data_IF_539158035095
#
_entry.id   IF_539158035095
#
_cell.length_a   1.000
_cell.length_b   1.000
_cell.length_c   1.000
_cell.angle_alpha   90.00
_cell.angle_beta   90.00
_cell.angle_gamma   90.00
#
_symmetry.space_group_name_H-M   'P 1'
#
loop_
_entity.id
_entity.type
_entity.pdbx_description
1 polymer ?
#
# COMPACT_ATOMS: atom_id res chain seq x y z
N UNK A 1 2.76 19.61 7.49
CA UNK A 1 2.35 18.33 6.66
C UNK A 1 1.67 18.91 5.29
N UNK A 2 2.06 18.79 4.09
CA UNK A 2 1.09 19.43 2.99
C UNK A 2 -0.11 17.99 2.47
N UNK A 3 -1.03 19.43 2.12
CA UNK A 3 -1.74 18.96 1.69
C UNK A 3 -1.93 18.13 0.50
N UNK A 4 -3.00 17.10 0.48
CA UNK A 4 -2.88 16.13 -0.62
C UNK A 4 -4.47 15.38 -0.76
N UNK A 5 -4.57 15.66 -1.98
CA UNK A 5 -6.33 15.07 -2.32
C UNK A 5 -5.92 13.55 -3.24
N UNK A 6 -6.93 12.95 -2.87
CA UNK A 6 -7.15 11.58 -3.81
C UNK A 6 -8.47 11.74 -4.39
N UNK A 7 -7.85 11.88 -5.48
CA UNK A 7 -9.29 11.64 -6.52
C UNK A 7 -9.30 10.93 -7.30
N UNK A 8 -10.60 9.79 -7.51
CA UNK A 8 -11.72 8.65 -8.13
C UNK A 8 -11.31 8.95 -9.66
N UNK A 9 -11.57 8.30 -10.43
CA UNK A 9 -11.65 8.26 -12.08
C UNK A 9 -12.80 8.74 -12.42
N UNK A 10 -13.96 8.60 -11.19
CA UNK A 10 -15.16 9.36 -11.19
C UNK A 10 -15.26 10.84 -10.87
N UNK A 11 -14.33 11.47 -10.64
CA UNK A 11 -13.83 12.89 -10.02
C UNK A 11 -14.61 13.13 -8.06
N UNK A 12 -14.95 12.03 -7.81
CA UNK A 12 -15.04 12.20 -6.64
C UNK A 12 -13.89 12.20 -5.55
N UNK A 13 -13.56 13.30 -4.64
CA UNK A 13 -12.31 14.02 -3.99
C UNK A 13 -12.49 13.69 -2.51
N UNK A 14 -11.37 12.72 -1.49
CA UNK A 14 -11.04 13.08 -0.49
C UNK A 14 -9.63 14.17 -0.30
N UNK A 15 -9.81 14.81 0.60
CA UNK A 15 -9.01 15.62 0.93
C UNK A 15 -7.54 14.90 1.85
N UNK A 16 -6.63 14.79 2.29
CA UNK A 16 -6.06 14.30 3.18
C UNK A 16 -4.64 15.36 3.16
N UNK A 17 -3.76 14.63 4.60
CA UNK A 17 -2.43 15.12 4.65
C UNK A 17 -1.36 14.54 4.23
N UNK A 18 -0.15 14.89 3.59
CA UNK A 18 1.09 14.23 3.64
C UNK A 18 1.82 13.80 5.06
N UNK A 19 2.33 13.10 5.32
CA UNK A 19 2.88 12.61 6.66
C UNK A 19 4.59 12.63 6.47
N UNK A 20 4.95 12.37 5.04
CA UNK A 20 6.38 12.13 5.06
C UNK A 20 6.67 12.47 3.64
N UNK A 21 6.00 13.59 3.29
CA UNK A 21 6.53 14.77 1.69
C UNK A 21 5.35 14.62 0.87
N UNK A 22 4.97 15.25 -0.23
CA UNK A 22 4.80 14.82 -1.17
C UNK A 22 5.00 14.11 -2.22
N UNK A 23 4.43 13.02 -2.44
CA UNK A 23 4.68 12.39 -3.66
C UNK A 23 3.46 12.22 -4.56
N UNK A 24 3.61 12.99 -5.78
CA UNK A 24 2.13 12.43 -6.42
C UNK A 24 2.14 10.07 -6.65
N UNK A 25 1.25 9.94 -6.49
CA UNK A 25 0.97 8.67 -6.84
C UNK A 25 0.04 8.20 -7.41
N UNK A 26 -0.57 7.22 -8.08
CA UNK A 26 -1.14 6.77 -8.77
C UNK A 26 -1.67 5.04 -8.76
N UNK A 27 -2.82 4.75 -8.42
CA UNK A 27 -3.29 3.13 -8.76
C UNK A 27 -4.37 2.82 -8.90
N UNK A 28 -4.63 1.69 -8.42
CA UNK A 28 -6.25 0.96 -7.86
C UNK A 28 -6.55 1.09 -6.55
N UNK A 29 -7.74 2.16 -6.37
CA UNK A 29 -8.08 2.11 -4.86
C UNK A 29 -8.68 1.38 -4.38
N UNK A 30 -7.98 0.11 -3.23
CA UNK A 30 -8.62 -0.60 -2.57
C UNK A 30 -8.74 -0.67 -1.57
N UNK A 31 -9.37 -1.29 -0.13
CA UNK A 31 -9.33 -1.20 1.45
C UNK A 31 -9.37 -2.13 1.87
N UNK A 32 -8.52 -2.32 3.10
CA UNK A 32 -8.42 -3.72 3.83
C UNK A 32 -8.83 -3.44 5.25
N UNK A 33 -9.58 -4.52 5.66
CA UNK A 33 -10.37 -4.62 7.11
C UNK A 33 -9.74 -4.73 8.05
N UNK A 34 -7.95 -5.28 7.87
CA UNK A 34 -7.23 -5.69 8.72
C UNK A 34 -7.03 -4.52 9.74
N UNK A 35 -7.27 -4.99 10.82
CA UNK A 35 -6.85 -3.74 12.08
C UNK A 35 -5.55 -3.92 12.90
N UNK A 36 -4.47 -4.94 12.52
CA UNK A 36 -3.29 -5.15 12.54
C UNK A 36 -2.42 -5.97 11.13
N UNK A 37 -0.97 -5.74 11.18
CA UNK A 37 -0.28 -6.71 9.93
C UNK A 37 -0.06 -5.50 9.08
N UNK A 38 -0.34 -3.99 9.38
CA UNK A 38 -0.18 -2.94 8.25
C UNK A 38 1.07 -3.17 7.84
N UNK A 39 2.61 -3.52 8.34
CA UNK A 39 3.69 -3.53 7.69
C UNK A 39 3.57 -4.84 5.96
N UNK A 40 3.26 -5.97 6.95
CA UNK A 40 2.80 -7.50 6.12
C UNK A 40 1.77 -6.82 4.44
N UNK A 41 0.69 -6.34 5.09
CA UNK A 41 0.36 -5.92 3.85
C UNK A 41 0.27 -4.92 2.77
N UNK A 42 1.42 -4.10 3.60
CA UNK A 42 2.07 -3.09 2.76
C UNK A 42 3.19 -3.99 1.68
N UNK A 43 3.71 -4.87 2.24
CA UNK A 43 4.22 -5.77 1.51
C UNK A 43 4.38 -7.00 0.93
N UNK A 44 3.36 -6.77 1.05
CA UNK A 44 2.29 -8.31 0.34
C UNK A 44 2.78 -7.92 -1.21
N UNK A 45 3.03 -8.23 -1.92
CA UNK A 45 3.66 -8.14 -3.65
C UNK A 45 1.75 -8.23 -4.13
N UNK A 46 1.02 -8.84 -3.88
CA UNK A 46 -0.63 -8.96 -4.03
C UNK A 46 -0.97 -7.28 -3.99
N UNK A 47 -0.48 -6.43 -3.62
CA UNK A 47 -0.89 -4.79 -3.44
C UNK A 47 -0.23 -3.97 -4.52
N UNK A 48 0.62 -4.54 -5.71
CA UNK A 48 1.30 -4.03 -6.35
C UNK A 48 0.40 -3.26 -7.54
N UNK A 49 0.82 -1.87 -7.42
CA UNK A 49 0.02 -0.83 -8.07
C UNK A 49 -1.05 -0.43 -7.71
N UNK A 50 -1.27 -0.32 -6.45
CA UNK A 50 -2.48 -0.32 -5.49
C UNK A 50 -2.33 0.79 -4.38
N UNK A 51 -3.13 1.41 -4.58
CA UNK A 51 -3.62 2.39 -3.51
C UNK A 51 -3.95 1.93 -1.95
N UNK A 52 -3.87 1.21 -1.04
CA UNK A 52 -4.28 0.78 0.03
C UNK A 52 -4.91 1.36 1.12
N UNK A 53 -5.95 1.50 1.35
CA UNK A 53 -6.67 2.71 2.15
C UNK A 53 -7.23 1.40 3.29
N UNK A 54 -6.63 1.99 4.83
CA UNK A 54 -6.95 1.07 5.73
C UNK A 54 -8.42 1.33 6.56
N UNK A 55 -9.16 0.71 6.68
CA UNK A 55 -10.65 0.75 7.46
C UNK A 55 -9.92 1.04 9.45
N UNK A 56 -9.10 0.05 10.10
CA UNK A 56 -8.87 0.45 11.25
C UNK A 56 -8.51 2.25 10.99
N UNK A 57 -8.86 3.29 12.05
CA UNK A 57 -8.67 4.56 11.89
C UNK A 57 -7.39 5.08 12.43
N UNK A 58 -6.29 4.00 13.36
CA UNK A 58 -5.21 4.38 13.83
C UNK A 58 -3.99 3.13 13.36
N UNK A 59 -3.27 3.86 12.27
CA UNK A 59 -2.24 3.22 11.45
C UNK A 59 -0.81 3.74 12.00
N UNK A 60 -0.14 2.60 11.98
CA UNK A 60 1.56 2.84 12.34
C UNK A 60 1.87 3.10 13.77
N UNK A 61 0.78 2.56 15.06
CA UNK A 61 1.31 2.39 16.24
C UNK A 61 1.78 1.86 16.83
N UNK A 62 2.27 0.79 16.18
CA UNK A 62 3.63 0.09 16.64
C UNK A 62 5.03 0.37 15.30
N UNK A 63 5.15 1.15 14.62
CA UNK A 63 6.30 0.88 13.76
C UNK A 63 6.10 0.04 12.96
N UNK A 64 7.55 -0.58 12.27
CA UNK A 64 7.87 -1.45 11.15
C UNK A 64 9.13 -2.22 11.47
N UNK A 65 8.17 -3.69 12.13
CA UNK A 65 9.82 -4.47 12.45
C UNK A 65 10.00 -5.60 10.74
N UNK A 66 11.37 -4.56 10.49
CA UNK A 66 11.96 -5.26 9.24
C UNK A 66 11.85 -6.78 8.78
N UNK A 67 11.64 -6.95 9.96
CA UNK A 67 12.40 -9.02 9.95
C UNK A 67 10.85 -9.63 9.87
N UNK A 68 9.89 -8.78 10.08
CA UNK A 68 8.38 -9.58 10.21
C UNK A 68 7.47 -9.28 8.53
N UNK A 69 8.58 -8.80 7.92
CA UNK A 69 7.59 -8.38 6.31
C UNK A 69 7.68 -9.58 5.54
N UNK A 70 6.44 -9.53 4.67
CA UNK A 70 5.93 -10.61 3.71
C UNK A 70 6.79 -10.76 2.55
N UNK A 71 7.79 -9.07 2.34
CA UNK A 71 8.80 -9.36 0.84
C UNK A 71 9.81 -8.10 1.59
N UNK A 72 10.80 -8.06 0.99
CA UNK A 72 11.76 -6.89 1.26
C UNK A 72 11.55 -5.52 1.09
N UNK A 73 10.54 -5.54 0.50
CA UNK A 73 9.84 -3.54 0.04
C UNK A 73 8.01 -3.68 0.02
N UNK A 74 7.76 -2.20 0.35
CA UNK A 74 6.49 -2.12 0.00
C UNK A 74 6.69 -2.43 -1.79
N UNK A 75 5.03 -2.77 -1.78
CA UNK A 75 4.50 -2.82 -3.06
C UNK A 75 3.04 -2.15 -3.73
N UNK A 76 2.37 -1.48 -2.80
CA UNK A 76 1.05 0.12 -2.51
C UNK A 76 2.20 0.75 -3.08
N UNK A 77 1.27 1.58 -4.32
CA UNK A 77 1.72 3.11 -4.44
C UNK A 77 1.44 3.78 -3.39
N UNK A 78 0.49 4.10 -2.75
CA UNK A 78 0.35 4.89 -1.19
C UNK A 78 -0.14 4.34 0.09
N UNK A 79 -0.27 4.81 0.75
CA UNK A 79 -1.28 4.21 2.07
C UNK A 79 -2.23 5.35 2.74
N UNK A 80 -3.06 4.89 2.56
CA UNK A 80 -3.94 6.37 3.06
C UNK A 80 -4.72 5.60 4.58
N UNK A 81 -4.58 6.39 5.78
CA UNK A 81 -5.72 5.99 7.07
C UNK A 81 -6.09 7.44 7.44
N UNK A 82 -7.13 7.08 8.68
CA UNK A 82 -7.70 8.22 9.10
C UNK A 82 -6.80 8.83 9.97
N UNK A 83 -5.94 8.50 10.61
CA UNK A 83 -4.76 8.89 11.56
C UNK A 83 -3.56 8.03 11.43
N UNK A 84 -2.32 8.35 10.94
CA UNK A 84 -1.31 7.97 11.21
C UNK A 84 -0.59 8.26 12.54
N UNK A 85 -0.64 7.60 13.75
CA UNK A 85 0.05 7.99 14.82
C UNK A 85 1.20 8.54 15.06
N UNK A 86 2.11 8.50 13.88
CA UNK A 86 4.08 8.66 13.62
C UNK A 86 4.67 8.29 15.00
N UNK A 87 3.84 7.15 16.10
CA UNK A 87 4.29 6.35 17.29
C UNK A 87 5.60 5.38 16.48
N UNK A 88 6.02 4.77 17.16
CA UNK A 88 6.80 3.45 17.17
C UNK A 88 6.85 2.95 18.08
N UNK A 89 6.91 1.51 18.48
CA UNK A 89 7.52 0.31 19.75
C UNK A 89 8.23 -0.53 19.08
N UNK A 90 8.21 -0.76 17.80
CA UNK A 90 9.37 -1.34 16.79
C UNK A 90 9.89 -1.12 15.63
N UNK A 91 11.16 -0.82 15.75
CA UNK A 91 11.92 -0.39 14.11
C UNK A 91 11.28 1.53 14.35
N UNK A 92 11.65 1.75 13.03
CA UNK A 92 11.49 3.03 12.50
C UNK A 92 9.51 3.14 12.62
N UNK A 93 9.49 4.34 12.46
CA UNK A 93 8.02 5.30 12.74
C UNK A 93 7.53 4.86 10.88
N UNK A 94 6.48 4.47 10.45
CA UNK A 94 5.82 3.71 9.53
C UNK A 94 5.98 4.74 8.23
N UNK A 95 5.54 6.12 8.26
CA UNK A 95 5.83 7.29 7.38
C UNK A 95 6.82 7.00 7.29
N UNK A 96 8.42 7.28 8.06
CA UNK A 96 9.77 7.75 8.04
C UNK A 96 10.39 6.09 7.13
N UNK A 97 9.93 5.03 7.27
CA UNK A 97 10.18 3.78 6.38
C UNK A 97 9.78 3.92 5.03
N UNK A 98 8.22 4.26 5.04
CA UNK A 98 7.74 4.71 3.71
C UNK A 98 8.38 5.65 3.38
N UNK A 99 8.64 7.18 3.47
CA UNK A 99 9.50 7.94 2.91
C UNK A 99 10.90 7.34 1.99
N UNK A 100 11.61 6.34 2.83
CA UNK A 100 13.02 5.65 2.38
C UNK A 100 12.58 4.88 1.33
N UNK A 101 11.50 4.55 0.17
CA UNK A 101 11.14 3.46 -0.34
C UNK A 101 10.47 4.61 -1.34
N UNK A 102 10.26 6.02 -1.19
CA UNK A 102 9.09 6.94 -2.04
C UNK A 102 7.65 6.76 -1.95
N UNK A 103 6.95 5.82 -0.85
CA UNK A 103 5.96 5.68 -1.35
C UNK A 103 4.48 6.81 -0.03
N UNK A 104 3.90 7.02 -0.70
CA UNK A 104 3.02 8.04 -0.05
C UNK A 104 2.83 7.49 1.50
N UNK A 105 2.51 8.46 2.69
CA UNK A 105 1.52 8.30 3.22
C UNK A 105 1.17 9.47 4.04
N UNK A 106 -0.78 8.95 3.78
CA UNK A 106 -1.23 10.09 3.99
C UNK A 106 -2.69 9.79 4.93
N UNK A 107 -2.28 10.58 6.01
CA UNK A 107 -3.53 10.68 7.40
C UNK A 107 -4.69 11.63 6.82
N UNK A 108 -5.59 11.89 7.59
CA UNK A 108 -6.38 13.00 7.76
C UNK A 108 -7.79 12.20 6.72
N UNK A 109 -7.92 11.46 6.00
CA UNK A 109 -8.90 10.91 5.33
C UNK A 109 -10.00 10.47 5.96
N UNK A 110 -11.34 11.00 5.11
CA UNK A 110 -12.69 10.34 5.67
C UNK A 110 -12.45 8.70 5.62
N UNK A 111 -11.61 7.89 5.72
CA UNK A 111 -11.73 6.57 5.10
C UNK A 111 -12.50 5.71 4.94
N UNK A 112 -13.74 6.18 6.15
CA UNK A 112 -15.24 5.62 5.95
C UNK A 112 -15.87 5.99 5.04
N UNK A 113 -16.05 7.19 4.61
CA UNK A 113 -16.85 7.84 3.40
C UNK A 113 -16.15 7.53 2.72
N UNK A 114 -14.73 6.96 2.15
CA UNK A 114 -14.37 6.41 1.01
C UNK A 114 -14.53 4.84 0.70
N UNK A 115 -14.14 4.61 1.71
CA UNK A 115 -14.65 2.72 1.66
C UNK A 115 -16.27 2.33 1.24
N UNK A 116 -17.20 3.13 2.07
CA UNK A 116 -18.30 3.30 1.51
C UNK A 116 -19.04 3.56 -0.40
N UNK A 117 -18.15 4.11 -0.49
CA UNK A 117 -18.30 4.39 -1.80
C UNK A 117 -17.89 3.86 -3.07
N UNK A 118 -16.12 2.60 -2.47
CA UNK A 118 -15.53 1.99 -2.99
C UNK A 118 -16.77 0.35 -3.20
N UNK A 119 -17.50 0.16 -1.86
CA UNK A 119 -18.30 -0.44 -1.61
C UNK A 119 -19.47 -0.38 -2.84
N UNK A 120 -19.88 0.77 -3.17
CA UNK A 120 -21.09 1.39 -3.72
C UNK A 120 -20.63 0.93 -5.15
N UNK A 121 -19.55 1.69 -5.71
CA UNK A 121 -19.39 1.72 -6.99
C UNK A 121 -18.62 0.59 -7.73
N UNK A 122 -17.61 -0.32 -6.53
CA UNK A 122 -16.46 -0.91 -6.72
C UNK A 122 -15.37 -0.18 -6.40
N UNK A 123 -14.25 -0.81 -7.06
CA UNK A 123 -12.91 -0.31 -7.06
C UNK A 123 -12.79 0.24 -8.28
N UNK A 124 -11.78 1.82 -8.26
CA UNK A 124 -11.62 2.51 -9.16
C UNK A 124 -10.15 3.12 -8.74
N UNK A 125 -9.48 3.54 -10.42
CA UNK A 125 -7.57 4.12 -10.33
C UNK A 125 -8.70 5.50 -9.47
N UNK A 126 -7.42 6.03 -8.65
CA UNK A 126 -7.12 6.72 -8.26
C UNK A 126 -6.16 7.95 -8.06
N UNK A 127 -5.58 9.16 -8.29
CA UNK A 127 -4.77 9.87 -7.95
C UNK A 127 -4.31 10.11 -7.08
N UNK A 128 -3.13 10.26 -5.90
CA UNK A 128 -2.90 11.34 -4.98
C UNK A 128 -1.76 12.72 -5.89
N UNK A 129 -2.63 13.53 -5.57
CA UNK A 129 -1.73 15.15 -5.89
C UNK A 129 -1.88 16.47 -4.90
N UNK A 130 -1.22 16.75 -4.95
CA UNK A 130 -1.67 18.06 -4.08
C UNK A 130 -2.57 19.14 -4.83
N UNK A 131 -3.19 18.98 -6.08
CA UNK A 131 -4.20 19.91 -5.94
C UNK A 131 -4.86 18.35 -6.64
N UNK A 132 -7.04 18.52 -6.62
CA UNK A 132 -7.10 17.36 -7.70
C UNK A 132 -7.14 17.40 -9.00
N UNK A 133 -6.73 15.91 -9.76
CA UNK A 133 -6.56 15.63 -10.45
C UNK A 133 -7.24 14.44 -11.03
N UNK A 134 -7.97 13.91 -11.80
CA UNK A 134 -8.20 13.11 -12.41
C UNK A 134 -7.07 11.93 -12.47
N UNK A 135 -6.97 9.94 -12.66
CA UNK A 135 -6.37 9.99 -12.63
C UNK A 135 -5.86 9.91 -14.17
N UNK A 136 -4.60 9.16 -14.59
CA UNK A 136 -4.51 9.29 -15.89
C UNK A 136 -4.41 7.58 -16.44
N UNK A 137 -4.12 6.70 -15.80
CA UNK A 137 -4.27 5.17 -16.20
C UNK A 137 -5.80 5.03 -15.81
N UNK A 138 -6.01 4.04 -16.82
CA UNK A 138 -7.98 4.01 -16.56
C UNK A 138 -7.85 2.30 -16.32
N UNK A 139 -6.35 1.44 -16.21
CA UNK A 139 -6.47 -0.18 -15.19
C UNK A 139 -5.40 -0.23 -15.04
N UNK A 140 -5.17 -1.06 -14.10
CA UNK A 140 -3.41 -1.80 -14.15
C UNK A 140 -2.91 -2.46 -14.92
N UNK A 141 -2.02 -2.76 -15.16
CA UNK A 141 -1.25 -3.63 -15.96
C UNK A 141 -1.55 -5.23 -16.18
N UNK A 142 -1.41 -6.15 -16.92
CA UNK A 142 -1.87 -7.24 -16.60
C UNK A 142 -0.79 -8.21 -16.56
N UNK A 143 0.47 -7.85 -16.24
CA UNK A 143 1.71 -8.24 -15.93
C UNK A 143 2.30 -7.93 -14.96
N UNK A 144 1.79 -7.78 -13.83
CA UNK A 144 2.14 -7.11 -12.58
C UNK A 144 2.66 -8.38 -12.01
N UNK A 145 2.68 -9.24 -11.91
CA UNK A 145 3.34 -10.34 -11.18
C UNK A 145 4.70 -10.64 -11.90
N UNK A 146 4.96 -10.44 -13.19
CA UNK A 146 5.92 -10.73 -13.90
C UNK A 146 7.23 -9.20 -13.22
N UNK A 147 6.96 -8.42 -12.19
CA UNK A 147 7.49 -7.54 -11.28
C UNK A 147 7.89 -8.06 -10.13
N UNK A 148 6.82 -8.92 -9.66
CA UNK A 148 6.61 -9.57 -8.14
C UNK A 148 7.59 -10.98 -8.62
N UNK A 149 7.95 -11.56 -9.26
CA UNK A 149 8.46 -12.85 -9.39
C UNK A 149 9.99 -12.93 -9.80
N UNK A 150 10.99 -14.01 -8.89
CA UNK A 150 12.01 -13.97 -9.18
C UNK A 150 12.68 -14.12 -10.80
N UNK A 151 13.84 -13.39 -10.46
CA UNK A 151 14.41 -13.65 -12.15
C UNK A 151 15.24 -14.67 -12.15
N UNK A 152 15.30 -15.77 -11.35
CA UNK A 152 16.27 -16.81 -11.15
C UNK A 152 15.81 -17.73 -10.08
N UNK A 153 16.04 -19.52 -10.61
CA UNK A 153 15.54 -20.30 -9.87
C UNK A 153 16.45 -20.19 -8.49
N UNK A 154 15.59 -19.65 -7.79
CA UNK A 154 16.02 -19.97 -5.86
C UNK A 154 15.67 -21.38 -5.08
N UNK A 155 16.59 -21.82 -4.34
CA UNK A 155 16.46 -23.18 -3.89
C UNK A 155 16.33 -22.55 -2.65
N UNK A 156 15.31 -22.61 -1.38
CA UNK A 156 15.04 -22.63 -0.45
C UNK A 156 15.18 -24.51 0.35
N UNK A 157 16.06 -24.33 1.67
CA UNK A 157 15.75 -25.60 2.65
C UNK A 157 16.63 -26.89 1.67
N UNK A 158 17.87 -26.18 0.41
CA UNK A 158 18.75 -27.21 0.07
C UNK A 158 19.21 -28.42 1.60
N UNK A 159 19.64 -29.95 1.22
CA UNK A 159 19.48 -30.97 1.74
C UNK A 159 18.78 -31.32 3.07
N UNK A 160 17.13 -30.67 3.22
CA UNK A 160 16.12 -31.13 4.07
C UNK A 160 15.89 -32.49 4.40
N UNK A 161 16.13 -33.15 3.12
CA UNK A 161 15.44 -34.50 2.75
C UNK A 161 14.05 -34.93 3.06
N UNK A 162 13.51 -33.39 2.88
CA UNK A 162 12.05 -33.81 2.47
C UNK A 162 11.48 -33.74 1.15
N UNK A 163 9.98 -33.62 1.15
CA UNK A 163 9.72 -33.47 -0.75
C UNK A 163 10.40 -32.46 -1.05
N UNK A 164 10.22 -32.63 -2.62
CA UNK A 164 10.60 -31.42 -3.51
C UNK A 164 9.42 -30.93 -3.90
N UNK A 165 9.54 -29.70 -3.44
CA UNK A 165 8.16 -28.82 -3.88
C UNK A 165 8.61 -28.00 -4.98
N UNK A 166 7.80 -27.61 -6.26
CA UNK A 166 8.12 -26.36 -6.80
C UNK A 166 7.01 -25.31 -7.16
N UNK A 167 7.72 -24.56 -6.75
CA UNK A 167 6.71 -23.40 -6.39
C UNK A 167 7.29 -22.25 -7.93
N UNK A 168 5.80 -21.90 -7.99
CA UNK A 168 5.65 -20.85 -9.46
C UNK A 168 5.65 -19.09 -8.34
N UNK A 169 6.26 -18.51 -8.62
CA UNK A 169 6.50 -17.60 -7.83
C UNK A 169 5.58 -16.29 -8.55
N UNK A 170 4.59 -15.72 -8.49
CA UNK A 170 4.10 -14.67 -9.17
C UNK A 170 3.75 -13.85 -7.60
N UNK A 171 4.86 -13.26 -6.85
CA UNK A 171 5.14 -12.29 -5.50
C UNK A 171 4.91 -13.31 -4.67
N UNK A 172 5.36 -14.60 -4.19
CA UNK A 172 5.61 -15.47 -3.01
C UNK A 172 7.21 -15.14 -2.29
#
# INVERSE_FOLDING_TARGET
>A
MDRVTLTLSDGTEWPGLSANGLTEAEGEVVFTTASCGYPQSITDPSYNGQVLVFAFPLVGNYGVDEDRLESRRPWVKAVLAACLTGESRLGPRLEDWLARWGVPAVTGVDTRSLIRHLREKGTAMGRLSNLPRLPEKTDLPRDLAIEASVSELVIHNEGSGGPRIALLDYGV
#
